data_IF_559553008560
#
_entry.id   IF_559553008560
#
_cell.length_a   1.000
_cell.length_b   1.000
_cell.length_c   1.000
_cell.angle_alpha   90.00
_cell.angle_beta   90.00
_cell.angle_gamma   90.00
#
_symmetry.space_group_name_H-M   'P 1'
#
loop_
_entity.id
_entity.type
_entity.pdbx_description
1 polymer ?
#
# COMPACT_ATOMS: atom_id res chain seq x y z
N UNK A 1 -5.63 -20.35 13.25
CA UNK A 1 -6.20 -19.69 12.50
C UNK A 1 -6.76 -20.02 11.18
N UNK A 2 -7.59 -20.62 10.29
CA UNK A 2 -7.31 -20.20 8.58
C UNK A 2 -7.94 -18.99 7.94
N UNK A 3 -7.32 -19.40 6.92
CA UNK A 3 -7.77 -18.39 5.69
C UNK A 3 -9.00 -17.78 6.05
N UNK A 4 -9.81 -18.77 5.49
CA UNK A 4 -11.05 -18.84 5.49
C UNK A 4 -11.74 -18.26 6.49
N UNK A 5 -11.53 -18.45 7.66
CA UNK A 5 -11.99 -17.51 8.99
C UNK A 5 -12.12 -16.15 8.93
N UNK A 6 -11.67 -15.48 7.51
CA UNK A 6 -11.91 -14.13 7.62
C UNK A 6 -12.31 -13.85 5.95
N UNK A 7 -13.30 -14.39 5.66
CA UNK A 7 -14.45 -14.98 4.67
C UNK A 7 -15.81 -13.94 4.96
N UNK A 8 -15.78 -13.07 4.16
CA UNK A 8 -17.42 -12.10 4.08
C UNK A 8 -17.32 -12.09 2.81
N UNK A 9 -19.46 -12.27 2.97
CA UNK A 9 -19.42 -12.39 1.80
C UNK A 9 -19.93 -10.43 1.05
N UNK A 10 -18.44 -10.20 0.28
CA UNK A 10 -18.67 -8.86 -0.48
C UNK A 10 -19.22 -8.43 -1.85
N UNK A 11 -20.25 -8.46 -2.04
CA UNK A 11 -21.08 -8.06 -3.54
C UNK A 11 -19.86 -7.20 -4.26
N UNK A 12 -19.97 -7.67 -5.76
CA UNK A 12 -19.08 -7.11 -6.99
C UNK A 12 -18.93 -5.52 -6.78
N UNK A 13 -20.35 -5.10 -6.90
CA UNK A 13 -20.80 -4.17 -7.28
C UNK A 13 -20.42 -2.85 -5.96
N UNK A 14 -19.95 -3.24 -4.92
CA UNK A 14 -19.59 -2.77 -3.72
C UNK A 14 -18.04 -2.00 -4.15
N UNK A 15 -17.05 -3.16 -4.78
CA UNK A 15 -15.80 -2.67 -5.18
C UNK A 15 -16.00 -1.28 -6.12
N UNK A 16 -14.99 -0.46 -5.16
CA UNK A 16 -14.83 1.15 -6.03
C UNK A 16 -14.03 0.67 -7.24
N UNK A 17 -14.51 1.31 -8.72
CA UNK A 17 -14.02 1.04 -9.85
C UNK A 17 -13.20 2.61 -10.00
N UNK A 18 -14.04 3.64 -9.44
CA UNK A 18 -13.26 5.10 -9.94
C UNK A 18 -13.16 5.55 -8.44
N UNK A 19 -12.21 6.84 -8.36
CA UNK A 19 -11.95 7.27 -7.02
C UNK A 19 -13.81 8.69 -6.57
N UNK A 20 -13.67 8.89 -5.45
CA UNK A 20 -14.50 10.05 -5.30
C UNK A 20 -14.27 11.03 -5.31
N UNK A 21 -14.91 12.20 -5.87
CA UNK A 21 -14.51 13.99 -5.55
C UNK A 21 -15.54 14.08 -5.15
N UNK A 22 -14.94 15.64 -4.17
CA UNK A 22 -13.09 15.82 -3.82
C UNK A 22 -12.98 14.76 -2.57
N UNK A 23 -11.55 14.59 -3.09
CA UNK A 23 -10.79 12.88 -2.04
C UNK A 23 -11.09 12.79 -0.94
N UNK A 24 -11.86 13.89 0.17
CA UNK A 24 -12.02 13.73 1.78
C UNK A 24 -13.58 13.73 1.49
N UNK A 25 -14.31 13.78 0.38
CA UNK A 25 -15.78 13.29 0.34
C UNK A 25 -16.15 11.64 0.41
N UNK A 26 -15.38 10.53 0.33
CA UNK A 26 -15.82 9.02 0.99
C UNK A 26 -15.96 9.48 2.42
N UNK A 27 -16.55 8.27 2.26
CA UNK A 27 -17.40 7.94 4.02
C UNK A 27 -16.24 7.82 4.68
N UNK A 28 -16.43 7.66 5.85
CA UNK A 28 -15.71 7.33 7.10
C UNK A 28 -16.21 6.36 7.87
N UNK A 29 -15.85 5.50 8.40
CA UNK A 29 -16.53 4.54 9.48
C UNK A 29 -15.73 4.85 10.43
N UNK A 30 -15.45 5.53 11.87
CA UNK A 30 -15.23 5.09 12.90
C UNK A 30 -15.65 4.49 13.69
N UNK A 31 -14.88 3.43 13.86
CA UNK A 31 -14.38 2.09 14.53
C UNK A 31 -13.52 1.96 16.15
N UNK A 32 -15.03 2.23 17.48
CA UNK A 32 -14.13 2.43 18.72
C UNK A 32 -13.58 0.74 18.91
N UNK A 33 -12.27 0.37 19.31
CA UNK A 33 -11.94 -0.64 19.31
C UNK A 33 -12.50 -1.42 20.77
N UNK A 34 -12.56 -0.38 21.83
CA UNK A 34 -12.99 -0.90 23.17
C UNK A 34 -14.21 -1.55 23.52
N UNK A 35 -15.27 -1.18 22.54
CA UNK A 35 -16.88 -1.42 23.01
C UNK A 35 -17.52 -2.03 21.55
N UNK A 36 -16.79 -1.78 20.15
CA UNK A 36 -16.81 -2.21 19.10
C UNK A 36 -18.25 -1.38 18.47
N UNK A 37 -18.50 0.12 18.74
CA UNK A 37 -19.71 0.74 18.79
C UNK A 37 -18.85 1.31 17.08
N UNK A 38 -19.48 2.03 16.21
CA UNK A 38 -19.75 2.70 15.37
C UNK A 38 -20.04 3.94 15.20
N UNK A 39 -19.42 4.68 14.43
CA UNK A 39 -20.14 5.71 13.78
C UNK A 39 -19.98 6.11 11.93
N UNK A 40 -20.93 6.54 11.68
CA UNK A 40 -21.04 6.65 10.30
C UNK A 40 -20.57 8.17 9.60
N UNK A 41 -19.45 8.82 9.38
CA UNK A 41 -19.04 9.96 9.20
C UNK A 41 -18.72 10.38 7.36
N UNK A 42 -18.01 11.71 7.08
CA UNK A 42 -17.61 11.40 6.05
C UNK A 42 -16.04 11.45 6.11
N UNK A 43 -15.21 11.48 5.46
CA UNK A 43 -13.45 11.34 5.53
C UNK A 43 -12.77 12.82 6.14
N UNK A 44 -13.60 13.78 5.38
CA UNK A 44 -13.22 15.35 6.12
C UNK A 44 -13.84 15.39 7.48
N UNK A 45 -14.33 14.96 8.29
CA UNK A 45 -15.06 14.73 10.01
C UNK A 45 -14.26 14.18 10.25
N UNK A 46 -12.84 13.36 9.77
CA UNK A 46 -11.50 13.01 10.82
C UNK A 46 -11.00 14.36 11.61
N UNK A 47 -11.26 15.20 11.23
CA UNK A 47 -10.02 16.20 11.83
C UNK A 47 -10.69 16.08 13.17
N UNK A 48 -12.38 16.19 13.33
CA UNK A 48 -12.67 15.91 14.51
C UNK A 48 -12.20 15.22 15.92
N UNK A 49 -11.85 13.90 15.61
CA UNK A 49 -11.27 12.93 15.97
C UNK A 49 -9.96 13.03 16.54
N UNK A 50 -9.17 13.94 15.72
CA UNK A 50 -7.49 13.67 16.45
C UNK A 50 -7.75 14.90 17.08
N UNK A 51 -6.77 14.45 18.11
CA UNK A 51 -6.33 15.53 19.10
C UNK A 51 -4.52 16.54 18.83
N UNK A 52 -4.87 17.59 19.59
CA UNK A 52 -3.46 18.43 19.43
C UNK A 52 -2.56 17.38 20.43
N UNK A 53 -1.39 17.15 19.48
CA UNK A 53 -0.43 16.28 19.82
C UNK A 53 -0.29 14.81 19.72
N UNK A 54 -1.43 14.61 18.92
CA UNK A 54 -1.38 13.10 18.10
C UNK A 54 0.08 13.43 16.95
N UNK A 55 -0.09 12.30 16.08
CA UNK A 55 1.09 12.14 15.60
C UNK A 55 0.57 11.58 14.18
N UNK A 56 0.05 11.79 12.92
CA UNK A 56 -0.46 10.57 11.85
C UNK A 56 1.22 10.36 10.65
N UNK A 57 1.16 9.36 10.55
CA UNK A 57 2.59 8.49 10.32
C UNK A 57 1.88 8.08 8.71
N UNK A 58 2.41 9.08 7.74
CA UNK A 58 1.92 8.87 6.45
C UNK A 58 3.60 8.42 5.60
N UNK A 59 2.83 7.22 4.68
CA UNK A 59 3.63 6.72 3.36
C UNK A 59 3.59 7.95 1.79
N UNK A 60 4.91 7.76 1.97
CA UNK A 60 5.33 9.46 1.12
C UNK A 60 5.84 8.69 -0.39
N UNK A 61 5.79 7.41 -0.13
CA UNK A 61 5.94 6.89 -1.44
C UNK A 61 5.03 7.51 -2.65
N UNK A 62 5.46 7.37 -3.67
CA UNK A 62 5.50 7.58 -5.41
C UNK A 62 5.34 6.32 -6.25
N UNK A 63 3.97 6.25 -6.76
CA UNK A 63 3.60 5.57 -7.78
C UNK A 63 4.26 5.64 -8.96
N UNK A 64 4.89 4.57 -9.69
CA UNK A 64 5.92 5.07 -11.21
C UNK A 64 5.10 4.05 -11.89
N UNK A 65 5.33 4.65 -13.67
CA UNK A 65 4.34 4.13 -14.51
C UNK A 65 4.95 2.62 -15.02
N UNK A 66 4.80 1.54 -13.97
CA UNK A 66 5.65 0.17 -13.91
C UNK A 66 4.78 -0.55 -14.86
N UNK A 67 3.88 -0.13 -15.73
CA UNK A 67 3.47 -1.22 -16.88
C UNK A 67 4.05 -0.72 -18.06
N UNK A 68 4.81 -1.48 -18.51
CA UNK A 68 5.35 -1.67 -20.27
C UNK A 68 5.41 -2.49 -20.49
N UNK A 69 5.44 -2.49 -22.04
CA UNK A 69 5.47 -3.55 -23.14
C UNK A 69 6.50 -3.02 -23.73
N UNK A 70 7.21 -4.73 -24.40
CA UNK A 70 9.03 -4.88 -24.21
C UNK A 70 8.26 -5.47 -25.88
N UNK A 71 8.77 -5.64 -26.97
CA UNK A 71 8.86 -6.05 -27.99
C UNK A 71 10.37 -7.16 -28.16
N UNK A 72 9.99 -8.37 -28.45
CA UNK A 72 11.22 -9.47 -27.86
C UNK A 72 11.92 -9.01 -29.83
N UNK A 73 13.27 -8.87 -29.52
CA UNK A 73 13.97 -8.47 -30.31
C UNK A 73 14.19 -9.57 -31.63
N UNK A 74 14.03 -10.75 -31.26
CA UNK A 74 14.57 -12.02 -32.23
C UNK A 74 12.93 -12.16 -33.00
N UNK A 75 11.74 -11.85 -32.80
CA UNK A 75 10.90 -12.61 -33.45
C UNK A 75 9.53 -11.67 -33.22
N UNK A 76 9.56 -10.92 -32.21
CA UNK A 76 9.00 -9.07 -32.78
C UNK A 76 7.43 -9.51 -31.57
N UNK A 77 7.72 -10.19 -30.75
CA UNK A 77 6.27 -11.19 -29.69
C UNK A 77 6.42 -9.70 -28.45
N UNK A 78 5.35 -9.44 -28.37
CA UNK A 78 4.66 -8.36 -27.27
C UNK A 78 4.80 -9.20 -25.88
N UNK A 79 5.25 -8.70 -24.84
CA UNK A 79 5.40 -9.42 -23.39
C UNK A 79 5.14 -7.85 -22.55
N UNK A 80 4.59 -8.03 -21.88
CA UNK A 80 3.56 -7.15 -20.50
C UNK A 80 4.84 -6.94 -19.74
N UNK A 81 5.47 -6.25 -19.06
CA UNK A 81 6.61 -5.72 -18.05
C UNK A 81 5.93 -5.49 -17.18
N UNK A 82 5.68 -5.46 -15.95
CA UNK A 82 5.13 -5.01 -14.58
C UNK A 82 6.40 -4.67 -14.08
N UNK A 83 6.88 -3.72 -13.94
CA UNK A 83 7.93 -3.13 -12.81
C UNK A 83 7.73 -3.69 -11.20
N UNK A 84 8.60 -4.53 -10.34
CA UNK A 84 7.97 -4.23 -9.17
C UNK A 84 8.51 -3.48 -8.27
N UNK A 85 10.46 -3.87 -8.39
CA UNK A 85 11.36 -3.44 -7.45
C UNK A 85 12.72 -3.50 -8.39
N UNK A 86 13.32 -2.21 -7.88
CA UNK A 86 14.78 -1.95 -8.52
C UNK A 86 15.53 -2.81 -7.26
N UNK A 87 16.46 -3.91 -8.04
CA UNK A 87 17.83 -4.16 -7.62
C UNK A 87 19.39 -3.10 -8.06
N UNK A 88 20.17 -4.27 -7.65
CA UNK A 88 21.38 -3.31 -7.77
C UNK A 88 21.60 -3.34 -9.39
N UNK A 89 22.57 -2.31 -9.42
CA UNK A 89 23.20 -2.47 -11.43
C UNK A 89 22.37 -2.45 -12.63
N UNK A 90 20.53 -1.40 -12.11
CA UNK A 90 19.86 -1.39 -12.92
C UNK A 90 18.97 -2.81 -13.64
N UNK A 91 18.82 -3.62 -12.09
CA UNK A 91 18.12 -4.66 -12.77
C UNK A 91 16.88 -4.88 -12.12
N UNK A 92 15.84 -5.09 -12.34
CA UNK A 92 14.56 -5.00 -11.88
C UNK A 92 13.56 -5.97 -11.79
N UNK A 93 13.17 -6.62 -10.38
CA UNK A 93 12.11 -7.63 -10.60
C UNK A 93 10.98 -7.35 -11.47
N UNK A 94 10.62 -8.30 -12.21
CA UNK A 94 9.43 -8.01 -12.69
C UNK A 94 8.23 -9.09 -13.03
N UNK A 95 7.22 -8.35 -13.11
CA UNK A 95 6.41 -10.13 -13.07
C UNK A 95 6.10 -9.66 -14.92
N UNK A 96 6.46 -10.49 -15.72
CA UNK A 96 6.17 -10.71 -17.44
C UNK A 96 5.09 -11.68 -17.86
N UNK A 97 4.02 -10.93 -18.46
CA UNK A 97 2.92 -11.76 -19.33
C UNK A 97 2.75 -11.74 -20.97
N UNK A 98 3.11 -12.64 -21.54
CA UNK A 98 3.04 -14.40 -21.03
C UNK A 98 4.80 -14.27 -20.60
N UNK A 99 5.01 -15.11 -19.25
CA UNK A 99 6.22 -15.01 -18.84
C UNK A 99 6.86 -16.61 -19.32
N UNK A 100 6.50 -17.05 -20.53
CA UNK A 100 7.01 -18.23 -21.25
C UNK A 100 7.87 -17.70 -22.39
N UNK A 101 7.55 -16.26 -22.52
CA UNK A 101 8.29 -15.96 -23.69
C UNK A 101 9.81 -14.83 -22.97
N UNK A 102 10.05 -14.27 -21.72
CA UNK A 102 10.70 -14.05 -20.96
C UNK A 102 11.78 -14.74 -20.27
N UNK A 103 12.44 -15.47 -20.85
CA UNK A 103 13.55 -16.58 -20.90
C UNK A 103 15.12 -15.89 -20.58
N UNK A 104 15.49 -16.53 -19.56
CA UNK A 104 16.86 -15.98 -19.55
C UNK A 104 17.89 -15.34 -20.85
N UNK A 105 18.53 -14.21 -20.80
CA UNK A 105 19.25 -13.95 -22.01
C UNK A 105 18.31 -13.49 -23.08
N UNK A 106 17.17 -13.59 -22.95
CA UNK A 106 16.14 -12.84 -23.53
C UNK A 106 16.16 -11.41 -23.76
N UNK A 107 16.43 -10.59 -24.65
CA UNK A 107 16.42 -9.18 -25.03
C UNK A 107 14.88 -8.13 -25.83
N UNK A 108 14.54 -7.32 -25.24
CA UNK A 108 13.34 -6.73 -25.76
C UNK A 108 13.93 -5.23 -25.54
N UNK A 109 12.91 -4.69 -26.85
CA UNK A 109 13.05 -3.39 -26.99
C UNK A 109 11.37 -2.84 -26.81
N UNK A 110 11.76 -1.24 -25.66
CA UNK A 110 10.42 -0.90 -25.04
C UNK A 110 9.96 0.55 -25.74
N UNK A 111 9.17 1.09 -26.22
CA UNK A 111 9.04 2.33 -26.16
C UNK A 111 9.59 2.83 -27.62
N UNK A 112 9.49 1.92 -28.36
CA UNK A 112 10.45 2.58 -29.84
C UNK A 112 11.74 2.20 -30.05
N UNK A 113 12.54 1.73 -29.19
CA UNK A 113 14.24 2.14 -28.78
C UNK A 113 14.16 2.88 -27.72
N UNK A 114 13.51 3.36 -27.02
CA UNK A 114 13.77 4.22 -25.81
C UNK A 114 14.33 3.69 -24.57
N UNK A 115 13.99 2.44 -24.35
CA UNK A 115 14.74 1.43 -23.22
C UNK A 115 14.65 -0.35 -23.78
N UNK A 116 15.92 -0.61 -23.74
CA UNK A 116 16.37 -1.98 -23.61
C UNK A 116 15.90 -2.67 -22.51
N UNK A 117 16.01 -3.90 -22.23
CA UNK A 117 16.10 -5.00 -21.46
C UNK A 117 16.41 -6.31 -22.09
N UNK A 118 17.36 -6.72 -20.57
CA UNK A 118 17.99 -8.19 -20.93
C UNK A 118 17.03 -9.31 -19.65
N UNK A 119 16.42 -10.22 -19.69
CA UNK A 119 16.04 -10.99 -18.51
C UNK A 119 17.28 -11.83 -17.98
N UNK A 120 17.86 -11.74 -17.37
CA UNK A 120 19.45 -11.92 -16.23
C UNK A 120 19.30 -13.64 -15.42
N UNK A 121 18.24 -13.33 -15.17
CA UNK A 121 17.79 -14.54 -14.45
C UNK A 121 15.72 -14.36 -14.20
N UNK A 122 15.38 -15.69 -13.26
CA UNK A 122 14.17 -16.29 -12.96
C UNK A 122 13.86 -16.24 -11.71
N UNK A 123 13.19 -15.92 -10.73
CA UNK A 123 12.51 -16.53 -9.47
C UNK A 123 12.07 -17.79 -10.03
N UNK A 124 12.48 -19.19 -9.26
CA UNK A 124 12.28 -20.47 -8.96
C UNK A 124 10.73 -20.64 -8.60
N UNK A 125 10.84 -20.08 -7.36
CA UNK A 125 9.60 -19.78 -6.49
C UNK A 125 8.37 -19.34 -7.09
N UNK A 126 8.95 -17.49 -7.49
CA UNK A 126 7.78 -16.94 -7.75
C UNK A 126 6.93 -16.93 -8.84
N UNK A 127 8.20 -17.01 -10.24
CA UNK A 127 7.90 -17.05 -11.84
C UNK A 127 8.66 -15.30 -12.19
N UNK A 128 9.32 -14.74 -10.92
CA UNK A 128 9.35 -13.09 -11.39
C UNK A 128 10.52 -13.48 -12.41
N UNK A 129 10.95 -12.07 -12.93
CA UNK A 129 11.98 -11.84 -14.23
C UNK A 129 12.93 -10.99 -13.26
N UNK A 130 14.21 -11.02 -13.66
CA UNK A 130 15.10 -10.30 -13.38
C UNK A 130 15.50 -9.63 -14.59
N UNK A 131 15.53 -8.35 -14.57
CA UNK A 131 15.32 -7.86 -16.22
C UNK A 131 16.45 -6.91 -16.03
N UNK A 132 17.83 -6.45 -16.58
CA UNK A 132 18.74 -5.46 -16.89
C UNK A 132 18.17 -4.21 -17.54
N UNK A 133 17.61 -3.38 -17.29
CA UNK A 133 17.56 -2.31 -18.19
C UNK A 133 18.75 -1.28 -18.68
N UNK A 134 18.45 -0.45 -19.61
CA UNK A 134 19.22 -0.01 -20.28
C UNK A 134 18.55 1.39 -21.13
N UNK A 135 18.89 2.71 -20.57
CA UNK A 135 18.50 3.59 -21.82
C UNK A 135 19.26 4.55 -21.79
N UNK A 136 19.05 6.11 -22.03
CA UNK A 136 19.78 7.21 -22.56
C UNK A 136 19.35 8.23 -21.55
N UNK A 137 20.17 8.14 -20.26
CA UNK A 137 19.33 8.99 -18.99
C UNK A 137 18.88 8.44 -18.04
N UNK A 138 17.80 8.76 -17.46
CA UNK A 138 17.18 8.06 -16.09
C UNK A 138 15.67 6.89 -16.99
N UNK A 139 15.79 6.19 -16.66
CA UNK A 139 14.64 4.99 -16.24
C UNK A 139 13.41 5.81 -15.97
N UNK A 140 13.28 6.18 -15.01
CA UNK A 140 12.12 7.34 -14.76
C UNK A 140 11.66 7.86 -15.92
N UNK A 141 12.06 8.86 -16.25
CA UNK A 141 11.78 9.53 -17.32
C UNK A 141 11.44 8.99 -18.34
N UNK A 142 12.15 7.51 -18.84
CA UNK A 142 11.71 6.81 -19.59
C UNK A 142 10.19 6.24 -19.83
N UNK A 143 10.26 5.86 -18.33
CA UNK A 143 8.97 5.51 -17.91
C UNK A 143 8.07 6.07 -17.92
N UNK A 144 7.71 7.46 -17.55
CA UNK A 144 6.94 8.27 -17.78
C UNK A 144 6.53 8.48 -19.33
N UNK A 145 7.35 7.69 -20.27
CA UNK A 145 6.47 8.19 -21.37
C UNK A 145 6.16 7.18 -21.68
N UNK A 146 6.41 6.13 -21.37
CA UNK A 146 6.14 4.88 -22.43
C UNK A 146 5.49 3.88 -21.21
N UNK A 147 5.10 3.94 -19.86
CA UNK A 147 4.90 3.61 -19.00
C UNK A 147 3.05 3.39 -18.99
N UNK A 148 2.62 3.09 -18.07
CA UNK A 148 1.42 2.97 -17.73
C UNK A 148 1.34 2.90 -16.53
N UNK A 149 0.23 3.30 -15.47
CA UNK A 149 -0.06 3.14 -13.88
C UNK A 149 -0.61 1.86 -13.79
N UNK A 150 0.06 1.64 -12.86
CA UNK A 150 0.17 -0.08 -12.54
C UNK A 150 -1.45 -0.03 -11.34
N UNK A 151 -2.53 -0.15 -12.31
CA UNK A 151 -4.08 -0.45 -11.04
C UNK A 151 -3.99 -1.98 -10.89
N UNK A 152 -4.77 -1.82 -9.47
CA UNK A 152 -4.65 -3.28 -9.36
C UNK A 152 -5.33 -4.04 -10.27
N UNK A 153 -5.40 -5.37 -10.20
CA UNK A 153 -6.57 -6.27 -11.44
C UNK A 153 -7.99 -6.17 -10.97
N UNK A 154 -8.39 -5.57 -9.75
CA UNK A 154 -9.95 -5.15 -9.86
C UNK A 154 -10.38 -4.12 -9.95
N UNK A 155 -9.63 -2.94 -10.80
CA UNK A 155 -9.94 -2.14 -11.13
C UNK A 155 -9.90 -2.22 -12.99
N UNK A 156 -10.95 -2.29 -13.52
CA UNK A 156 -11.52 -2.06 -14.97
C UNK A 156 -11.35 -0.73 -15.40
N UNK A 157 -11.90 -0.22 -15.07
CA UNK A 157 -11.76 1.59 -15.47
C UNK A 157 -10.27 2.37 -15.81
N UNK A 158 -10.28 2.58 -16.63
CA UNK A 158 -9.17 3.72 -17.02
C UNK A 158 -9.49 5.02 -16.03
N UNK A 159 -8.36 5.41 -15.07
CA UNK A 159 -8.12 6.75 -14.72
C UNK A 159 -7.97 7.93 -16.03
N UNK A 160 -9.16 8.86 -15.77
CA UNK A 160 -8.76 9.97 -16.43
C UNK A 160 -7.39 10.71 -16.36
N UNK A 161 -7.05 10.99 -15.04
CA UNK A 161 -6.39 11.79 -14.39
C UNK A 161 -5.83 10.46 -13.35
N UNK A 162 -4.13 10.39 -13.77
CA UNK A 162 -3.32 9.18 -13.16
C UNK A 162 -2.63 9.68 -11.67
N UNK A 163 -2.87 10.93 -11.62
CA UNK A 163 -2.83 11.78 -10.05
C UNK A 163 -3.51 11.26 -9.10
N UNK A 164 -5.10 10.78 -9.69
CA UNK A 164 -5.94 10.39 -8.34
C UNK A 164 -5.59 8.87 -7.85
N UNK A 165 -4.36 8.44 -8.49
CA UNK A 165 -3.67 7.23 -8.19
C UNK A 165 -2.45 7.33 -7.32
N UNK A 166 -1.73 8.86 -6.78
CA UNK A 166 -1.41 9.21 -6.07
C UNK A 166 -2.04 9.84 -4.76
N UNK A 167 -0.90 9.85 -3.16
CA UNK A 167 -0.83 10.65 -2.35
C UNK A 167 -0.41 12.25 -2.97
N UNK A 168 -1.40 13.49 -2.02
CA UNK A 168 -0.86 14.64 -2.49
C UNK A 168 0.37 14.75 -1.86
N UNK A 169 0.81 14.07 -0.97
CA UNK A 169 2.38 14.25 -0.44
C UNK A 169 3.10 13.39 -0.84
N UNK A 170 2.66 12.42 -1.79
CA UNK A 170 3.87 11.48 -2.44
C UNK A 170 4.76 12.18 -2.97
N UNK A 171 6.06 11.56 -3.30
CA UNK A 171 7.66 12.11 -3.33
C UNK A 171 8.36 11.36 -3.90
N UNK A 172 8.74 10.11 -2.86
CA UNK A 172 9.83 8.88 -3.47
C UNK A 172 9.14 7.99 -4.08
N UNK A 173 10.07 8.19 -5.82
CA UNK A 173 9.60 7.39 -6.61
C UNK A 173 10.22 5.60 -6.15
N UNK A 174 9.44 4.77 -6.38
CA UNK A 174 9.88 3.54 -6.59
C UNK A 174 8.59 2.24 -5.98
N UNK A 175 7.49 2.85 -6.07
CA UNK A 175 5.83 1.54 -5.89
C UNK A 175 5.59 1.54 -7.02
N UNK A 176 5.15 0.45 -6.95
CA UNK A 176 4.15 -0.36 -8.12
C UNK A 176 2.68 -0.23 -7.63
N UNK A 177 2.54 0.29 -6.38
CA UNK A 177 1.58 0.59 -6.01
C UNK A 177 1.23 1.84 -4.72
N UNK A 178 -0.27 2.20 -4.82
CA UNK A 178 -0.22 3.34 -3.90
C UNK A 178 -0.68 3.01 -1.92
N UNK A 179 -0.70 4.29 -1.21
CA UNK A 179 -0.91 3.60 -0.32
C UNK A 179 -2.45 4.16 0.40
N UNK A 180 -3.53 3.16 -0.37
CA UNK A 180 -4.69 3.58 -0.49
C UNK A 180 -5.63 5.16 0.52
N UNK A 181 -4.92 4.36 1.69
CA UNK A 181 -5.51 5.32 2.84
C UNK A 181 -5.19 6.64 2.62
N UNK A 182 -3.91 7.17 2.34
CA UNK A 182 -3.74 8.34 1.84
C UNK A 182 -4.59 8.94 0.66
N UNK A 183 -4.82 8.43 -0.06
CA UNK A 183 -5.39 8.92 -1.31
C UNK A 183 -6.78 9.70 -0.82
N UNK A 184 -7.27 9.56 0.61
CA UNK A 184 -8.77 10.56 0.90
C UNK A 184 -8.16 11.74 1.28
N UNK A 185 -6.70 12.02 1.93
CA UNK A 185 -6.46 13.56 2.25
C UNK A 185 -6.50 14.25 0.72
N UNK A 186 -6.27 15.44 1.65
CA UNK A 186 -6.17 17.06 0.36
C UNK A 186 -5.36 17.64 0.80
N UNK A 187 -4.25 18.57 0.74
CA UNK A 187 -3.31 19.60 0.79
C UNK A 187 -4.14 20.62 2.16
N UNK A 188 -5.52 21.13 1.94
CA UNK A 188 -5.98 21.57 2.88
C UNK A 188 -6.58 21.00 3.88
N UNK A 189 -6.95 19.59 3.77
CA UNK A 189 -7.17 18.78 5.55
C UNK A 189 -5.83 18.69 5.83
N UNK A 190 -4.35 18.48 5.70
CA UNK A 190 -3.71 17.87 6.36
C UNK A 190 -3.11 19.60 6.60
N UNK A 191 -3.31 20.71 6.20
CA UNK A 191 -2.82 21.94 6.76
C UNK A 191 -3.65 22.22 8.14
N UNK A 192 -5.00 22.46 8.12
CA UNK A 192 -5.96 22.16 9.12
C UNK A 192 -5.42 21.31 9.85
N UNK A 193 -5.30 20.08 9.87
CA UNK A 193 -4.28 19.02 10.65
C UNK A 193 -3.24 19.49 11.53
N UNK A 194 -2.00 20.22 10.78
CA UNK A 194 -1.08 20.94 10.91
C UNK A 194 -1.56 22.05 12.13
N UNK A 195 -2.15 22.77 12.02
CA UNK A 195 -2.65 24.10 12.34
C UNK A 195 -3.30 23.39 13.98
N UNK A 196 -3.97 22.27 13.81
CA UNK A 196 -4.95 21.73 15.00
C UNK A 196 -3.89 21.44 15.86
N UNK A 197 -2.46 21.05 15.47
CA UNK A 197 -1.20 20.73 16.59
C UNK A 197 -1.10 19.56 16.26
N UNK A 198 -1.78 18.42 15.21
CA UNK A 198 -1.37 17.02 15.31
C UNK A 198 0.09 17.08 14.44
N UNK A 199 1.46 16.12 15.03
CA UNK A 199 2.18 16.15 14.15
C UNK A 199 1.80 15.51 13.01
N UNK A 200 3.07 15.29 11.63
CA UNK A 200 3.03 14.18 10.55
C UNK A 200 4.23 14.49 10.30
N UNK A 201 4.27 12.68 10.41
CA UNK A 201 5.52 11.88 10.39
C UNK A 201 5.71 10.98 9.22
N UNK A 202 6.60 11.44 8.19
CA UNK A 202 7.04 11.24 6.43
C UNK A 202 7.49 9.80 6.89
N UNK A 203 7.38 8.64 6.01
CA UNK A 203 8.06 7.41 6.09
C UNK A 203 8.01 7.06 4.79
N UNK A 204 8.99 6.02 4.14
CA UNK A 204 8.80 5.21 2.93
C UNK A 204 8.45 4.02 3.02
N UNK A 205 7.44 3.59 2.51
CA UNK A 205 7.39 2.15 2.24
C UNK A 205 7.20 1.99 0.49
N UNK A 206 8.04 1.23 -0.27
CA UNK A 206 7.70 0.89 -1.46
C UNK A 206 6.64 -0.22 -1.71
N UNK A 207 5.53 -0.52 -2.11
CA UNK A 207 4.50 -1.15 -1.98
C UNK A 207 4.73 -2.27 -3.53
N UNK A 208 4.79 -3.32 -2.79
CA UNK A 208 4.91 -4.31 -4.29
C UNK A 208 4.17 -4.43 -4.69
N UNK A 209 2.97 -5.40 -5.63
CA UNK A 209 2.16 -6.28 -5.95
C UNK A 209 1.67 -7.41 -5.53
N UNK A 210 2.29 -7.78 -4.55
CA UNK A 210 2.38 -9.21 -3.67
C UNK A 210 1.07 -8.54 -2.47
N UNK A 211 1.04 -7.21 -2.70
CA UNK A 211 -0.53 -6.62 -1.80
C UNK A 211 -1.47 -7.25 -2.33
N UNK A 212 -1.34 -7.35 -3.41
CA UNK A 212 -3.15 -7.62 -3.97
C UNK A 212 -3.19 -9.55 -4.81
N UNK A 213 -2.07 -10.00 -4.05
CA UNK A 213 -1.99 -11.69 -4.48
C UNK A 213 -2.90 -12.65 -3.44
N UNK A 214 -3.84 -13.15 -3.82
CA UNK A 214 -4.38 -14.19 -3.09
C UNK A 214 -3.31 -14.82 -1.88
N UNK A 215 -4.45 -15.14 -0.79
CA UNK A 215 -3.22 -16.17 0.10
C UNK A 215 -3.74 -17.36 -0.11
N UNK A 216 -2.51 -18.31 -0.17
CA UNK A 216 -2.50 -19.34 -1.04
C UNK A 216 -2.72 -20.72 -0.17
N UNK A 217 -2.30 -20.39 1.20
CA UNK A 217 -2.45 -21.34 2.16
C UNK A 217 -3.74 -21.28 2.98
N UNK A 218 -4.18 -22.68 3.69
CA UNK A 218 -5.04 -22.72 4.79
C UNK A 218 -4.88 -22.49 6.11
N UNK A 219 -4.03 -22.58 6.78
CA UNK A 219 -3.19 -21.93 7.53
C UNK A 219 -2.63 -20.85 7.52
N UNK A 220 -3.15 -19.90 8.18
CA UNK A 220 -2.95 -18.51 7.91
C UNK A 220 -0.93 -18.39 8.65
N UNK A 221 -0.88 -19.18 9.62
CA UNK A 221 1.30 -18.99 9.91
C UNK A 221 1.94 -19.47 9.03
N UNK A 222 1.22 -20.48 8.06
CA UNK A 222 2.16 -20.95 7.10
C UNK A 222 2.11 -19.78 5.89
N UNK A 223 1.54 -18.85 5.66
CA UNK A 223 1.60 -17.86 4.79
C UNK A 223 3.03 -17.13 4.65
N UNK A 224 3.92 -16.99 3.99
CA UNK A 224 5.03 -15.90 3.40
C UNK A 224 4.80 -14.58 3.05
N UNK A 225 5.01 -13.86 3.96
CA UNK A 225 4.65 -12.18 3.18
C UNK A 225 6.16 -12.19 2.53
N UNK A 226 5.30 -11.37 1.22
CA UNK A 226 6.72 -10.68 0.39
C UNK A 226 7.06 -9.36 1.02
N UNK A 227 8.25 -9.30 0.95
CA UNK A 227 9.38 -8.45 0.96
C UNK A 227 8.93 -6.83 0.06
N UNK A 228 9.02 -5.59 1.17
CA UNK A 228 8.90 -4.79 0.92
C UNK A 228 9.96 -3.64 1.43
N UNK A 229 10.76 -2.89 0.87
CA UNK A 229 11.40 -2.06 1.08
C UNK A 229 11.14 -0.84 1.94
N UNK A 230 11.38 -0.41 2.95
CA UNK A 230 10.75 0.74 3.91
C UNK A 230 11.69 1.79 4.15
N UNK A 231 11.91 2.79 4.27
CA UNK A 231 12.88 4.30 4.77
C UNK A 231 12.04 4.73 5.88
N UNK A 232 12.66 4.83 7.27
CA UNK A 232 12.09 5.76 8.36
C UNK A 232 13.13 6.41 8.68
N UNK A 233 13.47 7.60 8.43
CA UNK A 233 13.83 8.83 8.48
C UNK A 233 14.06 9.31 10.13
N UNK A 234 15.10 10.00 10.56
CA UNK A 234 15.56 10.48 11.38
C UNK A 234 14.25 11.68 12.06
N UNK A 235 14.19 12.34 11.16
CA UNK A 235 13.23 13.30 11.44
C UNK A 235 11.82 12.71 11.80
N UNK A 236 11.41 11.64 10.90
CA UNK A 236 10.10 11.06 11.52
C UNK A 236 10.21 10.17 12.58
N UNK A 237 11.38 9.46 12.88
CA UNK A 237 11.30 8.64 14.25
C UNK A 237 11.35 9.53 15.42
N UNK A 238 11.99 10.90 15.43
CA UNK A 238 12.39 11.73 16.44
C UNK A 238 10.59 12.23 16.95
N UNK A 239 10.04 12.20 15.78
CA UNK A 239 8.82 13.36 15.50
C UNK A 239 7.65 11.73 16.12
N UNK A 240 7.79 10.59 16.04
CA UNK A 240 6.80 9.94 16.46
C UNK A 240 7.61 9.56 18.02
N UNK A 241 8.66 9.75 18.75
CA UNK A 241 9.42 9.18 19.78
C UNK A 241 8.51 10.52 20.84
N UNK A 242 8.53 11.70 20.27
CA UNK A 242 8.29 12.88 21.19
C UNK A 242 6.52 12.55 21.49
N UNK A 243 6.00 12.74 20.52
CA UNK A 243 4.50 12.38 20.74
C UNK A 243 4.25 11.07 21.58
N UNK A 244 4.71 9.74 21.62
CA UNK A 244 4.55 9.02 22.67
C UNK A 244 4.80 9.53 23.92
N UNK A 245 6.37 10.01 23.79
CA UNK A 245 6.74 10.71 25.22
C UNK A 245 5.77 11.28 26.08
N UNK A 246 5.13 12.36 25.12
CA UNK A 246 4.16 14.01 25.46
C UNK A 246 2.30 12.90 26.05
N UNK A 247 2.14 11.66 26.20
CA UNK A 247 1.20 11.27 25.73
C UNK A 247 0.22 10.98 24.55
N UNK A 248 0.82 11.17 23.63
CA UNK A 248 -0.08 11.81 22.42
C UNK A 248 0.37 10.45 21.23
N UNK A 249 -0.98 10.44 20.51
CA UNK A 249 -1.04 8.80 19.79
C UNK A 249 -0.35 9.27 18.64
N UNK A 250 -0.37 7.38 18.02
CA UNK A 250 0.61 7.55 17.21
C UNK A 250 -0.50 6.50 16.10
N UNK A 251 -0.52 7.66 14.85
CA UNK A 251 -2.19 7.16 14.44
C UNK A 251 -1.22 6.87 12.55
N UNK A 252 -1.51 5.71 12.38
CA UNK A 252 -0.91 5.20 10.81
C UNK A 252 -1.90 5.35 9.78
N UNK A 253 -1.22 5.74 8.87
CA UNK A 253 -2.09 6.10 7.73
C UNK A 253 -1.94 5.20 6.61
N UNK A 254 -2.55 4.13 6.79
CA UNK A 254 -2.79 2.93 5.91
C UNK A 254 -1.62 1.73 6.70
N UNK A 255 -2.22 0.73 6.43
CA UNK A 255 -1.49 -0.30 6.35
C UNK A 255 0.41 -0.49 6.25
N UNK A 256 0.77 -0.07 5.14
CA UNK A 256 1.74 0.72 4.96
C UNK A 256 2.23 1.06 6.07
N UNK A 257 1.87 2.20 6.46
CA UNK A 257 2.39 3.42 7.70
C UNK A 257 2.51 2.08 8.67
N UNK A 258 1.71 1.27 9.26
CA UNK A 258 1.64 0.47 10.18
C UNK A 258 2.42 -0.69 10.24
N UNK A 259 2.66 -1.26 8.80
CA UNK A 259 3.67 -2.26 8.83
C UNK A 259 5.40 -2.07 9.31
N UNK A 260 5.70 -0.43 8.22
CA UNK A 260 6.85 -0.09 8.68
C UNK A 260 7.22 0.41 10.16
N UNK A 261 6.42 0.94 10.79
CA UNK A 261 6.30 1.75 11.92
C UNK A 261 6.68 0.20 12.98
N UNK A 262 5.93 -0.79 13.26
CA UNK A 262 5.88 -2.32 13.64
C UNK A 262 7.38 -3.05 13.25
N UNK A 263 7.60 -2.37 12.07
CA UNK A 263 9.04 -3.04 11.70
C UNK A 263 10.18 -2.62 12.29
N UNK A 264 10.26 -1.73 12.02
CA UNK A 264 11.26 -0.91 13.23
C UNK A 264 11.24 -1.37 14.74
N UNK A 265 9.82 -1.03 15.14
CA UNK A 265 10.00 -1.69 16.84
C UNK A 265 10.52 -2.51 17.14
N UNK A 266 9.48 -3.63 15.67
CA UNK A 266 10.02 -5.19 16.35
C UNK A 266 11.65 -5.59 16.23
N UNK A 267 12.18 -4.69 15.06
CA UNK A 267 13.57 -4.89 15.14
C UNK A 267 14.71 -4.60 16.14
N UNK A 268 14.12 -3.05 16.14
CA UNK A 268 15.05 -2.40 16.75
C UNK A 268 15.04 -2.17 18.68
N UNK A 269 13.51 -2.43 18.77
CA UNK A 269 12.78 -2.16 19.77
C UNK A 269 12.15 -0.71 20.54
N UNK A 270 12.82 -0.02 19.91
CA UNK A 270 12.11 1.43 19.88
C UNK A 270 12.10 1.46 18.30
N UNK A 271 11.25 3.24 18.33
CA UNK A 271 11.29 4.09 16.68
C UNK A 271 12.58 4.49 16.62
N UNK A 272 13.44 4.54 15.73
CA UNK A 272 14.58 5.20 15.20
C UNK A 272 14.95 5.37 14.27
N UNK A 273 16.12 6.17 13.21
CA UNK A 273 16.42 5.73 11.65
C UNK A 273 16.36 4.53 11.48
N UNK A 274 15.84 3.84 10.37
CA UNK A 274 16.21 2.75 9.76
C UNK A 274 16.53 2.62 8.46
N UNK A 275 16.72 1.93 7.83
CA UNK A 275 16.27 1.31 6.50
C UNK A 275 16.44 0.13 5.93
N UNK A 276 16.03 -0.55 5.68
CA UNK A 276 15.78 -2.19 5.07
C UNK A 276 14.73 -2.83 4.57
N UNK A 277 14.18 -4.01 4.54
CA UNK A 277 13.31 -4.78 3.71
C UNK A 277 12.05 -5.62 4.92
N UNK A 278 11.10 -5.32 4.94
CA UNK A 278 10.01 -6.36 5.54
C UNK A 278 9.29 -7.02 5.05
N UNK A 279 9.16 -8.24 5.90
CA UNK A 279 8.35 -9.04 5.24
C UNK A 279 7.45 -9.55 6.83
N UNK A 280 7.15 -8.38 7.36
CA UNK A 280 6.77 -8.57 8.74
C UNK A 280 4.81 -8.87 8.37
N UNK A 281 4.64 -10.28 9.19
CA UNK A 281 3.06 -10.58 8.46
C UNK A 281 2.14 -10.19 10.09
N UNK A 282 1.50 -9.44 10.15
CA UNK A 282 0.26 -9.36 11.29
C UNK A 282 -0.98 -9.84 10.73
N UNK A 283 -1.19 -10.53 11.95
CA UNK A 283 -2.46 -11.46 11.72
C UNK A 283 -2.47 -11.18 13.67
N UNK A 284 -4.23 -12.09 13.73
CA UNK A 284 -4.83 -11.83 15.14
C UNK A 284 -3.60 -12.61 16.04
N UNK A 285 -3.05 -12.03 17.23
CA UNK A 285 -2.22 -12.32 18.11
C UNK A 285 -0.76 -11.78 17.90
N UNK A 286 -0.86 -11.19 17.00
CA UNK A 286 0.66 -9.89 16.65
C UNK A 286 0.45 -8.67 18.04
N UNK A 287 1.38 -8.35 18.09
CA UNK A 287 1.78 -7.55 20.04
C UNK A 287 2.13 -5.99 19.28
N UNK A 288 1.50 -4.93 18.50
CA UNK A 288 1.35 -3.80 18.61
C UNK A 288 2.75 -2.97 19.77
N UNK A 289 3.76 -2.58 19.18
CA UNK A 289 4.69 -1.57 20.16
C UNK A 289 4.90 0.11 19.78
N UNK A 290 4.18 0.32 18.65
CA UNK A 290 3.84 1.66 18.39
C UNK A 290 2.91 2.19 18.23
N UNK A 291 1.89 1.77 17.39
CA UNK A 291 1.21 1.72 17.02
C UNK A 291 -0.28 2.45 17.89
N UNK A 292 -1.27 3.35 17.93
CA UNK A 292 -2.25 3.68 18.69
C UNK A 292 -3.44 3.53 17.83
N UNK A 293 -3.30 4.26 16.66
CA UNK A 293 -4.89 4.37 15.89
C UNK A 293 -4.27 3.92 14.37
N UNK A 294 -5.54 3.45 13.68
CA UNK A 294 -5.07 3.47 12.29
C UNK A 294 -6.27 3.70 11.09
N UNK A 295 -5.84 4.63 10.48
CA UNK A 295 -6.71 5.06 9.48
C UNK A 295 -6.53 4.04 8.10
N UNK A 296 -7.46 3.34 7.32
CA UNK A 296 -7.39 2.50 6.38
C UNK A 296 -8.73 2.51 5.55
N UNK A 297 -8.40 1.91 3.99
CA UNK A 297 -9.46 1.46 3.48
C UNK A 297 -10.24 0.36 4.00
N UNK A 298 -11.36 -0.06 3.25
CA UNK A 298 -11.88 -1.51 3.53
C UNK A 298 -11.16 -2.49 2.81
N UNK A 299 -10.50 -4.11 2.98
CA UNK A 299 -9.85 -4.97 2.45
C UNK A 299 -10.98 -5.94 2.15
N UNK A 300 -10.51 -6.82 1.23
CA UNK A 300 -10.84 -8.29 0.34
C UNK A 300 -10.67 -9.07 1.66
N UNK A 301 -11.75 -10.36 1.64
CA UNK A 301 -12.37 -11.04 1.96
C UNK A 301 -10.78 -12.28 1.88
N UNK A 302 -10.48 -13.09 3.06
CA UNK A 302 -9.39 -13.78 3.19
C UNK A 302 -7.92 -13.41 3.09
N UNK A 303 -7.91 -11.84 2.97
CA UNK A 303 -6.40 -10.92 2.48
C UNK A 303 -6.05 -10.85 3.73
N UNK A 304 -4.28 -10.50 3.31
CA UNK A 304 -3.27 -10.25 4.99
C UNK A 304 -3.75 -8.99 5.13
N UNK A 305 -4.71 -8.18 4.67
CA UNK A 305 -4.87 -6.76 5.15
C UNK A 305 -6.15 -6.94 6.45
N UNK A 306 -6.70 -7.84 5.62
CA UNK A 306 -8.33 -8.01 6.66
C UNK A 306 -7.40 -8.75 7.81
N UNK A 307 -6.66 -9.53 7.67
CA UNK A 307 -5.44 -9.72 8.83
C UNK A 307 -5.25 -9.38 9.66
N UNK A 308 -4.89 -8.10 9.41
CA UNK A 308 -3.90 -7.45 10.43
C UNK A 308 -4.78 -6.16 10.96
N UNK A 309 -6.13 -5.74 10.32
CA UNK A 309 -6.93 -5.10 10.70
C UNK A 309 -7.85 -5.45 11.96
N UNK A 310 -7.86 -6.97 11.74
CA UNK A 310 -8.83 -7.80 12.69
C UNK A 310 -7.35 -8.17 14.20
N UNK A 311 -6.15 -8.16 13.79
CA UNK A 311 -5.04 -8.01 15.10
C UNK A 311 -5.06 -6.93 15.94
N UNK A 312 -5.32 -6.09 15.17
CA UNK A 312 -5.59 -4.36 15.86
C UNK A 312 -6.42 -4.33 16.41
N UNK A 313 -7.54 -4.25 15.92
CA UNK A 313 -9.24 -4.29 16.21
C UNK A 313 -10.19 -5.35 17.44
N UNK A 314 -9.32 -6.65 16.98
CA UNK A 314 -10.32 -7.50 18.00
C UNK A 314 -10.73 -8.82 16.20
N UNK A 315 -10.58 -9.48 16.20
CA UNK A 315 -11.59 -10.40 14.92
C UNK A 315 -12.79 -10.25 15.44
N UNK A 316 -13.73 -10.49 15.90
CA UNK A 316 -15.19 -10.24 16.21
C UNK A 316 -15.19 -8.61 15.92
N UNK A 317 -14.81 -8.04 16.32
CA UNK A 317 -15.08 -6.73 16.04
C UNK A 317 -14.75 -6.58 14.51
N UNK A 318 -13.84 -6.44 14.04
CA UNK A 318 -13.74 -6.25 12.60
C UNK A 318 -14.41 -7.00 11.14
N UNK A 319 -14.79 -8.40 11.97
CA UNK A 319 -15.80 -9.14 11.32
C UNK A 319 -17.01 -8.68 10.98
N UNK A 320 -17.75 -8.17 12.40
CA UNK A 320 -18.97 -7.40 12.65
C UNK A 320 -18.39 -5.78 11.88
N UNK A 321 -18.08 -5.45 11.88
CA UNK A 321 -17.89 -3.99 11.04
C UNK A 321 -17.61 -4.19 9.79
N UNK A 322 -16.96 -5.16 8.78
CA UNK A 322 -17.22 -5.45 7.72
C UNK A 322 -18.83 -5.94 7.36
N UNK A 323 -19.63 -6.34 7.85
CA UNK A 323 -20.66 -7.12 7.80
C UNK A 323 -21.43 -6.06 7.46
N UNK A 324 -21.42 -4.77 8.54
CA UNK A 324 -22.24 -3.49 8.66
C UNK A 324 -22.06 -2.75 7.78
N UNK A 325 -20.64 -2.55 7.24
CA UNK A 325 -20.13 -1.55 5.74
C UNK A 325 -21.21 -2.31 4.74
N UNK A 326 -20.77 -3.71 4.74
CA UNK A 326 -21.59 -4.13 3.41
C UNK A 326 -23.00 -3.60 3.30
N UNK A 327 -23.72 -3.95 4.35
CA UNK A 327 -25.55 -3.79 4.52
C UNK A 327 -25.42 -2.30 4.41
N UNK A 328 -24.54 -1.05 5.08
CA UNK A 328 -24.64 0.23 4.95
C UNK A 328 -24.32 0.64 3.33
N UNK A 329 -23.66 -0.68 2.67
CA UNK A 329 -23.19 -0.11 1.61
C UNK A 329 -21.79 1.05 0.72
N UNK A 330 -21.01 0.62 1.84
CA UNK A 330 -19.46 1.54 1.85
C UNK A 330 -19.01 0.69 1.01
N UNK A 331 -18.13 1.53 -0.02
CA UNK A 331 -17.44 1.36 -1.36
C UNK A 331 -15.87 0.63 -0.50
N UNK A 332 -15.46 -0.43 -0.95
CA UNK A 332 -14.68 -1.50 -0.40
C UNK A 332 -13.84 -0.88 -2.04
N UNK A 333 -12.22 -1.34 -1.59
CA UNK A 333 -11.00 -1.20 -1.77
C UNK A 333 -9.96 0.08 -2.01
N UNK A 334 -8.97 -0.01 -3.28
CA UNK A 334 -8.02 1.58 -3.29
C UNK A 334 -8.64 2.89 -3.53
N UNK A 335 -10.25 2.71 -4.33
CA UNK A 335 -11.14 4.07 -4.63
C UNK A 335 -12.57 3.86 -3.62
N UNK A 336 -12.06 3.14 -2.51
CA UNK A 336 -13.80 2.63 -1.73
C UNK A 336 -13.47 3.97 -0.79
N UNK A 337 -14.59 3.67 0.47
CA UNK A 337 -14.34 4.45 1.49
C UNK A 337 -13.18 4.06 2.40
N UNK A 338 -13.45 4.49 3.70
CA UNK A 338 -12.26 4.32 4.81
C UNK A 338 -12.63 4.09 6.09
N UNK A 339 -12.04 3.70 7.01
CA UNK A 339 -12.35 3.07 8.24
C UNK A 339 -11.21 4.18 9.38
N UNK A 340 -11.50 4.32 10.67
CA UNK A 340 -10.75 4.64 11.72
C UNK A 340 -11.15 4.19 12.74
N UNK A 341 -10.10 3.40 13.36
CA UNK A 341 -9.76 2.59 14.36
C UNK A 341 -9.10 2.79 15.35
N UNK A 342 -10.20 3.25 16.21
CA UNK A 342 -9.12 3.73 17.31
C UNK A 342 -9.53 3.27 18.84
N UNK A 343 -9.45 3.92 19.86
CA UNK A 343 -9.31 3.72 21.22
C UNK A 343 -10.75 4.30 21.80
#
# INVERSE_FOLDING_TARGET
>A
MKTSDFYYDLPENLIAQSPVEPRNASRLMILHRKDGSMEHRIFKDLTEYLNPGDCLVINDTRVIPARIYGVKEETGAVVEFLLLSQKENDVWECLCKPGKRAKIGTKFSFGEGKLFGEVVDVDSEEGNRFVKFSCNGSIYAVLDEIGSMPLPPYIKEKLKDNERYQTVYSKELGSAAAPTAGLHFTPEMLEEIKAKGVQIAEITLHVGLGTFRPVKVDDVTKHKMHTEHYIMPQEAADIINDTKKKGGRVIAVGTTSCRTIESVAAKNGCICADEDDTSIFIYPGFEFKCMDALITNFHLPESTLIMLVSAFAGYDTIMNAYKTAVQEKYRFFSFGDAMFIED
#
